data_IF_802845033767
#
_entry.id   IF_802845033767
#
_cell.length_a   1.000
_cell.length_b   1.000
_cell.length_c   1.000
_cell.angle_alpha   90.00
_cell.angle_beta   90.00
_cell.angle_gamma   90.00
#
_symmetry.space_group_name_H-M   'P 1'
#
loop_
_entity.id
_entity.type
_entity.pdbx_description
1 polymer ?
#
# COMPACT_ATOMS: atom_id res chain seq x y z
N UNK A 1 10.41 -3.74 -0.45
CA UNK A 1 8.86 -4.05 -0.82
C UNK A 1 9.04 -4.61 -2.38
N UNK A 2 8.68 -5.60 -2.71
CA UNK A 2 8.81 -6.23 -4.30
C UNK A 2 7.99 -4.44 -5.18
N UNK A 3 6.78 -4.27 -4.85
CA UNK A 3 5.97 -3.64 -5.78
C UNK A 3 6.95 -1.89 -5.44
N UNK A 4 7.62 -1.85 -4.12
CA UNK A 4 8.63 -0.52 -3.95
C UNK A 4 9.89 -1.10 -4.59
N UNK A 5 10.57 -2.14 -5.02
CA UNK A 5 11.25 -2.37 -6.10
C UNK A 5 11.34 -2.65 -7.36
N UNK A 6 10.32 -2.84 -7.57
CA UNK A 6 9.60 -2.48 -8.88
C UNK A 6 9.26 -1.64 -9.07
N UNK A 7 9.05 -0.32 -9.01
CA UNK A 7 8.70 1.16 -8.54
C UNK A 7 10.26 1.54 -9.52
N UNK A 8 11.36 1.18 -8.57
CA UNK A 8 12.70 1.34 -8.03
C UNK A 8 13.74 1.05 -9.69
N UNK A 9 13.34 -0.11 -10.07
CA UNK A 9 13.49 -0.83 -11.02
C UNK A 9 13.26 0.05 -12.73
N UNK A 10 12.21 0.69 -12.15
CA UNK A 10 12.25 1.54 -13.51
C UNK A 10 12.79 3.15 -13.46
N UNK A 11 13.00 3.54 -12.42
CA UNK A 11 13.79 4.99 -12.58
C UNK A 11 15.50 4.10 -11.65
N UNK A 12 16.47 4.76 -12.71
CA UNK A 12 17.77 4.64 -12.46
C UNK A 12 18.14 5.08 -10.55
N UNK A 13 18.90 4.69 -10.12
CA UNK A 13 19.40 5.53 -9.16
C UNK A 13 19.37 6.68 -9.14
N UNK A 14 18.28 7.24 -8.24
CA UNK A 14 18.11 8.85 -7.58
C UNK A 14 18.37 8.68 -6.24
N UNK A 15 19.26 9.37 -5.62
CA UNK A 15 19.57 9.49 -4.27
C UNK A 15 17.59 9.62 -3.03
N UNK A 16 17.66 8.40 -2.48
CA UNK A 16 16.22 8.30 -2.48
C UNK A 16 15.89 9.06 -1.43
N UNK A 17 16.23 10.51 -1.09
CA UNK A 17 16.06 11.32 -0.01
C UNK A 17 14.52 12.23 0.32
N UNK A 18 15.05 12.10 -1.33
CA UNK A 18 13.44 13.46 -1.93
C UNK A 18 12.34 13.04 -2.75
N UNK A 19 12.03 11.36 -2.93
CA UNK A 19 11.46 11.10 -3.31
C UNK A 19 9.53 10.75 -2.49
N UNK A 20 9.04 11.40 -2.87
CA UNK A 20 7.28 11.15 -2.22
C UNK A 20 6.81 9.79 -3.02
N UNK A 21 5.98 8.71 -2.13
CA UNK A 21 5.39 7.70 -2.77
C UNK A 21 3.70 8.20 -2.79
N UNK A 22 3.42 8.53 -4.05
CA UNK A 22 1.89 8.94 -3.88
C UNK A 22 0.88 7.87 -4.27
N UNK A 23 0.01 7.64 -3.28
CA UNK A 23 -0.61 6.49 -3.34
C UNK A 23 -2.56 6.83 -3.68
N UNK A 24 -3.01 6.75 -4.58
CA UNK A 24 -4.85 6.91 -4.81
C UNK A 24 -5.31 5.61 -4.96
N UNK A 25 -6.32 5.07 -4.31
CA UNK A 25 -6.80 3.91 -4.33
C UNK A 25 -8.45 3.98 -4.34
N UNK A 26 -8.92 2.79 -5.08
CA UNK A 26 -10.37 2.86 -5.27
C UNK A 26 -10.93 1.63 -5.17
N UNK A 27 -11.96 1.44 -4.99
CA UNK A 27 -12.95 0.43 -4.96
C UNK A 27 -12.94 -0.24 -6.50
N UNK A 28 -12.65 -1.51 -6.76
CA UNK A 28 -12.86 -1.87 -7.88
C UNK A 28 -13.96 -2.96 -7.87
N UNK A 29 -14.96 -2.98 -9.15
CA UNK A 29 -16.29 -3.90 -9.25
C UNK A 29 -15.77 -4.74 -10.02
N UNK A 30 -14.92 -5.00 -10.72
CA UNK A 30 -14.22 -5.68 -11.83
C UNK A 30 -13.17 -5.99 -12.01
N UNK A 31 -12.28 -6.51 -11.27
CA UNK A 31 -10.65 -6.44 -11.37
C UNK A 31 -10.37 -7.04 -13.08
N UNK A 32 -11.36 -8.08 -13.25
CA UNK A 32 -10.98 -8.94 -14.27
C UNK A 32 -10.86 -7.89 -15.71
N UNK A 33 -11.98 -7.40 -15.55
CA UNK A 33 -12.22 -6.11 -16.95
C UNK A 33 -10.92 -5.07 -17.08
N UNK A 34 -10.55 -4.45 -15.43
CA UNK A 34 -9.70 -4.08 -15.28
C UNK A 34 -8.32 -4.30 -15.64
N UNK A 35 -8.28 -5.79 -15.33
CA UNK A 35 -6.85 -6.41 -15.91
C UNK A 35 -6.93 -6.62 -17.28
N UNK A 36 -8.00 -6.65 -18.03
CA UNK A 36 -7.73 -6.71 -19.46
C UNK A 36 -7.30 -5.39 -20.28
N UNK A 37 -7.72 -4.22 -19.56
CA UNK A 37 -7.77 -3.07 -19.84
C UNK A 37 -6.33 -2.61 -19.62
N UNK A 38 -5.59 -3.10 -18.15
CA UNK A 38 -4.61 -2.82 -18.05
C UNK A 38 -3.42 -3.64 -19.24
N UNK A 39 -3.84 -4.93 -19.86
CA UNK A 39 -2.87 -5.65 -20.99
C UNK A 39 -3.08 -5.14 -21.76
N UNK A 40 -4.54 -4.40 -22.36
CA UNK A 40 -4.58 -3.84 -23.91
C UNK A 40 -3.46 -2.16 -23.98
N UNK A 41 -3.50 -1.51 -22.96
CA UNK A 41 -2.68 -0.34 -22.43
C UNK A 41 -1.50 -0.98 -22.77
N UNK A 42 -0.55 -2.02 -22.64
CA UNK A 42 0.46 -2.03 -22.40
C UNK A 42 1.58 -2.34 -21.08
N UNK A 43 0.42 -2.89 -20.40
CA UNK A 43 0.73 -2.66 -19.12
C UNK A 43 1.71 -4.48 -18.24
N UNK A 44 2.72 -3.91 -18.10
CA UNK A 44 3.97 -4.95 -17.80
C UNK A 44 3.29 -5.78 -16.71
N UNK A 45 3.33 -7.37 -16.51
CA UNK A 45 2.96 -7.75 -15.36
C UNK A 45 4.38 -8.11 -14.66
N UNK A 46 4.16 -7.76 -13.47
CA UNK A 46 4.96 -8.38 -12.40
C UNK A 46 4.80 -9.28 -11.46
N UNK A 47 3.61 -10.00 -11.62
CA UNK A 47 3.12 -11.11 -10.90
C UNK A 47 1.97 -10.79 -9.66
N UNK A 48 1.99 -12.20 -8.66
CA UNK A 48 1.16 -12.11 -7.85
C UNK A 48 1.83 -11.91 -5.96
N UNK A 49 1.70 -11.01 -5.47
CA UNK A 49 1.65 -11.26 -4.46
C UNK A 49 0.62 -11.85 -2.87
N UNK A 50 1.31 -13.02 -2.40
CA UNK A 50 0.30 -12.77 -1.21
C UNK A 50 0.84 -11.96 0.48
N UNK A 51 0.08 -11.29 0.35
CA UNK A 51 0.60 -10.67 2.20
C UNK A 51 -0.17 -10.12 2.80
N UNK A 52 -0.26 -10.23 4.23
CA UNK A 52 -0.39 -10.38 5.46
C UNK A 52 -0.22 -9.53 6.09
N UNK A 53 -0.24 -8.40 6.50
CA UNK A 53 -0.03 -7.64 7.18
C UNK A 53 -1.00 -7.82 8.91
N UNK A 54 0.06 -7.76 9.79
CA UNK A 54 -0.54 -7.42 11.26
C UNK A 54 -0.37 -6.21 11.87
N UNK A 55 -1.26 -5.46 12.35
CA UNK A 55 -0.82 -4.01 12.93
C UNK A 55 -0.78 -4.03 14.03
N UNK A 56 -0.09 -3.23 14.67
CA UNK A 56 0.34 -3.28 16.28
C UNK A 56 -0.21 -1.55 17.19
N UNK A 57 -0.88 -1.53 18.11
CA UNK A 57 -1.17 -0.69 18.77
C UNK A 57 0.08 -0.63 19.65
N UNK A 58 0.72 1.24 19.92
CA UNK A 58 1.61 1.14 20.79
C UNK A 58 1.09 1.57 21.81
N UNK A 59 1.91 1.09 23.10
CA UNK A 59 1.78 0.83 24.20
C UNK A 59 1.13 2.59 25.43
N UNK A 60 1.58 3.32 24.69
CA UNK A 60 1.44 4.93 25.36
C UNK A 60 0.79 5.87 24.60
N UNK A 61 0.46 5.73 23.16
CA UNK A 61 0.43 6.44 22.03
C UNK A 61 -1.19 5.85 21.04
N UNK A 62 -2.53 6.50 21.20
CA UNK A 62 -3.87 6.37 20.14
C UNK A 62 -2.96 6.52 18.90
N UNK A 63 -2.58 5.59 18.29
CA UNK A 63 -2.10 5.55 16.71
C UNK A 63 -3.18 5.81 15.46
N UNK A 64 -4.95 5.63 16.08
CA UNK A 64 -5.42 5.83 15.83
C UNK A 64 -6.17 7.50 15.79
N UNK A 65 -5.73 8.02 16.89
CA UNK A 65 -6.00 9.92 16.49
C UNK A 65 -4.55 10.73 16.28
N UNK A 66 -3.65 9.99 16.01
CA UNK A 66 -2.30 10.34 15.34
C UNK A 66 -1.73 9.97 13.98
N UNK A 67 -2.96 9.07 13.23
CA UNK A 67 -2.83 9.18 12.24
C UNK A 67 -1.41 8.32 11.84
N UNK A 68 -1.06 7.69 12.85
CA UNK A 68 0.58 6.72 12.34
C UNK A 68 0.26 5.28 12.42
N UNK A 69 1.38 4.58 11.84
CA UNK A 69 0.59 2.95 11.98
C UNK A 69 1.87 1.75 11.63
N UNK A 70 1.80 1.29 12.86
CA UNK A 70 2.87 -0.11 12.69
C UNK A 70 2.79 -1.34 12.21
N UNK A 71 3.01 -1.85 11.36
CA UNK A 71 2.87 -3.02 10.70
C UNK A 71 3.90 -3.81 10.29
N UNK A 72 3.49 -5.40 10.64
CA UNK A 72 4.69 -6.40 10.42
C UNK A 72 3.71 -7.16 9.07
N UNK A 73 4.58 -7.30 7.72
CA UNK A 73 4.26 -7.54 6.77
C UNK A 73 4.89 -8.80 6.16
N UNK A 74 4.26 -9.92 5.93
CA UNK A 74 4.46 -11.25 5.60
C UNK A 74 4.51 -10.83 3.91
N UNK A 75 4.90 -11.61 3.05
CA UNK A 75 4.86 -11.24 1.51
C UNK A 75 5.59 -12.06 0.86
N UNK A 76 5.17 -13.19 0.08
CA UNK A 76 5.71 -14.49 0.37
C UNK A 76 6.28 -15.22 1.33
N UNK A 77 7.61 -15.10 0.96
CA UNK A 77 8.95 -15.48 1.85
C UNK A 77 9.78 -14.25 2.42
N UNK A 78 9.43 -12.96 2.09
CA UNK A 78 9.89 -12.08 3.05
C UNK A 78 9.11 -11.19 4.23
N UNK A 79 9.42 -10.96 4.96
CA UNK A 79 9.12 -10.32 6.30
C UNK A 79 9.89 -8.61 6.64
N UNK A 80 8.48 -7.91 6.38
CA UNK A 80 9.32 -6.21 6.29
C UNK A 80 8.20 -5.80 8.10
N UNK A 81 9.08 -4.85 8.60
CA UNK A 81 8.71 -3.94 9.71
C UNK A 81 8.47 -2.48 9.09
N UNK A 82 7.50 -1.59 9.15
CA UNK A 82 6.70 -0.47 8.49
C UNK A 82 6.27 0.07 9.83
N UNK A 83 7.03 1.66 9.75
CA UNK A 83 6.23 2.88 10.87
C UNK A 83 6.02 3.77 9.62
N UNK A 84 4.38 4.20 9.48
CA UNK A 84 4.00 4.85 8.95
C UNK A 84 3.70 6.12 10.04
N UNK A 85 3.90 7.59 9.46
CA UNK A 85 3.66 8.32 9.96
C UNK A 85 2.34 9.21 9.50
N UNK A 86 2.27 10.30 10.00
CA UNK A 86 0.99 10.64 9.21
C UNK A 86 0.77 11.59 8.21
N UNK A 87 -0.45 11.42 7.89
CA UNK A 87 -0.70 11.88 6.25
C UNK A 87 -0.14 13.42 6.34
N UNK A 88 0.44 13.80 4.90
CA UNK A 88 0.98 15.04 4.38
C UNK A 88 -0.22 15.71 4.24
N UNK A 89 -1.14 15.58 3.13
CA UNK A 89 -2.14 16.30 2.85
C UNK A 89 -3.06 15.38 2.39
N UNK A 90 -4.38 15.93 2.08
CA UNK A 90 -5.77 15.52 2.03
C UNK A 90 -6.50 14.97 1.24
N UNK A 91 -5.53 14.83 -0.20
CA UNK A 91 -5.64 14.44 -1.26
C UNK A 91 -4.91 12.91 -1.57
N UNK A 92 -4.55 12.33 -0.91
CA UNK A 92 -3.10 11.16 -1.47
C UNK A 92 -3.18 10.46 0.25
N UNK A 93 -2.75 9.34 0.08
CA UNK A 93 -2.02 8.75 1.11
C UNK A 93 -0.53 8.91 1.49
N UNK A 94 -0.20 9.90 0.85
CA UNK A 94 1.64 10.35 1.12
C UNK A 94 1.99 11.10 2.52
N UNK A 95 3.18 9.99 2.85
CA UNK A 95 3.45 10.11 4.76
C UNK A 95 4.58 10.04 4.49
N UNK A 96 5.55 9.56 5.68
CA UNK A 96 6.86 9.44 6.04
C UNK A 96 6.68 7.34 6.38
N UNK A 97 7.40 7.00 5.70
CA UNK A 97 7.53 5.52 5.49
C UNK A 97 8.73 5.33 6.29
N UNK A 98 8.77 4.32 7.05
CA UNK A 98 10.21 3.91 7.56
C UNK A 98 10.02 2.26 7.55
N UNK A 99 10.58 1.53 6.51
CA UNK A 99 10.84 0.42 6.79
C UNK A 99 12.31 -0.57 6.58
N UNK A 100 12.02 -1.68 6.91
CA UNK A 100 13.32 -2.48 7.19
C UNK A 100 12.65 -4.14 7.16
N UNK A 101 13.84 -4.71 6.38
CA UNK A 101 13.48 -6.10 5.95
C UNK A 101 13.98 -7.15 7.35
N UNK A 102 13.51 -8.12 7.81
CA UNK A 102 13.81 -8.94 9.04
C UNK A 102 13.20 -10.24 8.96
N UNK A 103 14.22 -10.87 9.08
CA UNK A 103 14.41 -12.66 8.74
C UNK A 103 13.53 -13.18 9.04
N UNK A 104 12.79 -13.15 10.67
CA UNK A 104 11.83 -13.70 10.69
C UNK A 104 10.94 -13.27 12.10
N UNK A 105 9.22 -13.01 11.31
CA UNK A 105 7.80 -12.91 11.41
C UNK A 105 7.75 -13.32 13.21
N UNK A 106 8.39 -14.15 13.71
CA UNK A 106 7.92 -14.56 14.97
C UNK A 106 8.84 -14.03 16.20
N UNK A 107 10.22 -13.58 15.90
CA UNK A 107 11.05 -13.61 16.23
C UNK A 107 10.67 -11.32 15.81
N UNK A 108 10.48 -10.77 15.55
CA UNK A 108 9.99 -9.39 15.40
C UNK A 108 8.78 -9.12 16.30
N UNK A 109 7.70 -9.95 15.87
CA UNK A 109 6.13 -10.24 16.69
C UNK A 109 6.70 -10.01 18.21
N UNK A 110 7.47 -11.20 18.39
CA UNK A 110 7.95 -11.51 20.01
C UNK A 110 8.39 -10.03 21.03
N UNK A 111 9.20 -9.37 20.02
CA UNK A 111 10.22 -8.29 20.43
C UNK A 111 9.09 -6.70 20.62
N UNK A 112 8.40 -6.93 19.86
CA UNK A 112 7.21 -5.95 19.65
C UNK A 112 6.36 -6.07 20.96
N UNK A 113 5.94 -7.38 21.48
CA UNK A 113 4.92 -7.81 22.15
C UNK A 113 5.61 -7.40 23.73
N UNK A 114 7.10 -8.02 23.78
CA UNK A 114 7.81 -7.52 25.19
C UNK A 114 8.26 -5.76 25.25
N UNK A 115 7.68 -5.38 24.38
CA UNK A 115 7.96 -3.96 23.99
C UNK A 115 6.36 -2.70 24.30
N UNK A 116 5.51 -4.05 24.53
CA UNK A 116 4.19 -3.32 25.10
C UNK A 116 3.16 -3.29 23.92
N UNK A 117 3.79 -3.22 22.63
CA UNK A 117 3.12 -3.47 21.69
C UNK A 117 1.54 -4.36 21.55
N UNK A 118 0.95 -4.09 21.22
CA UNK A 118 -0.18 -5.26 20.74
C UNK A 118 -0.93 -5.34 19.87
N UNK A 119 -1.07 -6.61 19.08
CA UNK A 119 -1.62 -6.94 17.57
C UNK A 119 -2.72 -6.18 17.63
N UNK A 120 -3.55 -5.59 16.56
CA UNK A 120 -5.11 -5.28 16.78
C UNK A 120 -5.76 -6.07 15.39
N UNK A 121 -4.87 -5.98 14.52
CA UNK A 121 -5.78 -6.47 13.44
C UNK A 121 -4.53 -7.30 12.20
N UNK A 122 -5.38 -8.53 12.00
CA UNK A 122 -4.90 -8.77 10.77
C UNK A 122 -5.75 -8.81 8.89
N UNK A 123 -4.39 -7.80 8.56
CA UNK A 123 -5.04 -7.70 6.96
C UNK A 123 -4.56 -8.69 5.93
N UNK A 124 -4.98 -9.55 5.79
CA UNK A 124 -4.46 -10.62 4.07
C UNK A 124 -5.61 -10.20 2.94
N UNK A 125 -4.22 -9.83 2.19
CA UNK A 125 -4.55 -10.06 0.16
C UNK A 125 -4.15 -10.27 -0.59
N UNK A 126 -4.35 -10.79 -1.73
CA UNK A 126 -3.74 -11.32 -2.91
C UNK A 126 -3.46 -9.86 -3.38
N UNK A 127 -2.56 -9.80 -4.04
CA UNK A 127 -2.20 -8.39 -5.05
C UNK A 127 -1.83 -9.07 -6.38
N UNK A 128 -2.37 -8.52 -7.57
CA UNK A 128 -1.56 -8.48 -8.23
C UNK A 128 -0.91 -7.08 -8.89
N UNK A 129 0.80 -7.29 -9.58
CA UNK A 129 1.03 -5.75 -10.02
C UNK A 129 1.71 -5.85 -11.23
N UNK A 130 1.21 -4.56 -11.63
CA UNK A 130 1.37 -4.17 -12.85
C UNK A 130 2.03 -2.89 -13.12
N UNK A 131 2.92 -3.03 -14.03
CA UNK A 131 3.83 -0.95 -14.51
C UNK A 131 3.15 -0.47 -15.62
N UNK A 132 2.73 0.31 -15.78
CA UNK A 132 2.39 1.41 -16.71
C UNK A 132 2.45 2.80 -16.44
N UNK A 133 3.17 3.01 -17.67
CA UNK A 133 3.60 4.68 -17.64
C UNK A 133 3.97 4.93 -16.53
N UNK A 134 4.78 4.28 -15.68
CA UNK A 134 5.68 5.12 -14.20
C UNK A 134 5.02 4.64 -13.36
N UNK A 135 3.50 4.32 -13.25
CA UNK A 135 2.37 3.82 -12.23
C UNK A 135 2.91 2.70 -12.16
N UNK A 136 3.14 2.11 -10.96
CA UNK A 136 2.62 0.94 -10.11
C UNK A 136 0.58 0.53 -10.16
N UNK A 137 0.43 -0.41 -10.63
CA UNK A 137 -0.99 -0.53 -10.61
C UNK A 137 -1.33 -1.92 -9.99
N UNK A 138 -1.59 -1.92 -8.63
CA UNK A 138 -2.29 -2.76 -7.86
C UNK A 138 -3.42 -3.41 -7.79
N UNK A 139 -3.87 -4.37 -8.04
CA UNK A 139 -5.01 -4.83 -8.14
C UNK A 139 -5.27 -5.93 -7.22
N UNK A 140 -5.67 -5.53 -5.95
CA UNK A 140 -5.81 -6.19 -4.45
C UNK A 140 -7.31 -6.96 -4.27
N UNK A 141 -7.47 -8.65 -3.87
CA UNK A 141 -8.61 -8.78 -3.58
C UNK A 141 -8.04 -8.89 -1.52
N UNK A 142 -8.80 -8.03 -0.77
CA UNK A 142 -8.52 -7.70 0.50
C UNK A 142 -9.82 -9.04 1.14
N UNK A 143 -8.79 -9.73 1.92
CA UNK A 143 -9.95 -10.69 2.83
C UNK A 143 -11.15 -9.66 3.43
N UNK A 144 -12.06 -10.10 3.40
CA UNK A 144 -13.44 -9.44 4.09
C UNK A 144 -13.63 -8.12 3.37
N UNK A 145 -12.98 -7.45 2.79
CA UNK A 145 -12.93 -6.28 2.30
C UNK A 145 -13.83 -6.18 0.71
N UNK A 146 -13.53 -6.97 0.09
CA UNK A 146 -13.72 -6.93 -1.58
C UNK A 146 -12.40 -6.72 -2.56
N UNK A 147 -12.89 -6.52 -3.69
CA UNK A 147 -11.23 -5.18 -4.68
C UNK A 147 -11.75 -4.06 -4.54
N UNK A 148 -9.82 -3.70 -4.68
CA UNK A 148 -9.49 -2.73 -4.58
C UNK A 148 -9.05 -2.55 -5.95
N UNK A 149 -8.33 -1.45 -6.48
CA UNK A 149 -7.06 -1.05 -6.88
C UNK A 149 -6.14 -0.12 -6.60
N UNK A 150 -4.85 -0.14 -6.21
CA UNK A 150 -4.04 1.20 -5.99
C UNK A 150 -2.89 1.50 -7.11
N UNK A 151 -2.86 2.86 -7.02
CA UNK A 151 -2.03 3.58 -7.92
C UNK A 151 -1.04 3.75 -7.22
N UNK A 152 0.25 4.06 -7.24
CA UNK A 152 1.44 4.07 -6.63
C UNK A 152 2.21 5.29 -7.84
N UNK A 153 2.74 5.98 -7.41
CA UNK A 153 3.60 6.31 -8.16
C UNK A 153 4.96 7.06 -7.51
N UNK A 154 6.34 7.30 -7.90
CA UNK A 154 7.16 7.90 -6.78
C UNK A 154 7.93 9.14 -7.93
N UNK A 155 7.90 9.93 -6.92
CA UNK A 155 8.11 11.39 -7.61
C UNK A 155 8.65 12.47 -7.04
N UNK A 156 9.14 13.33 -7.58
CA UNK A 156 9.47 14.84 -6.25
C UNK A 156 8.31 15.54 -6.07
N UNK A 157 7.61 15.58 -6.97
CA UNK A 157 6.49 16.62 -6.86
C UNK A 157 4.95 16.18 -6.90
N UNK A 158 4.71 16.46 -6.26
CA UNK A 158 3.17 16.10 -5.37
C UNK A 158 2.38 16.13 -6.10
N UNK A 159 1.99 17.49 -6.70
CA UNK A 159 0.58 17.46 -8.04
C UNK A 159 1.08 17.19 -9.22
N UNK A 160 2.27 16.86 -9.83
CA UNK A 160 2.57 16.24 -11.04
C UNK A 160 2.38 14.78 -10.97
N UNK A 161 2.81 14.06 -9.96
CA UNK A 161 2.24 12.81 -9.47
C UNK A 161 1.05 12.23 -9.56
N UNK A 162 0.74 13.29 -8.73
CA UNK A 162 -1.37 12.99 -8.86
C UNK A 162 -1.76 13.12 -10.12
N UNK A 163 -1.20 14.08 -10.92
CA UNK A 163 -2.00 14.43 -12.11
C UNK A 163 -1.95 13.01 -13.01
N UNK A 164 -0.66 12.68 -13.01
CA UNK A 164 -0.14 11.19 -13.71
C UNK A 164 -0.55 10.36 -13.73
N UNK A 165 -1.41 9.90 -11.75
CA UNK A 165 -2.32 8.91 -11.21
C UNK A 165 -3.27 8.89 -12.20
N UNK A 166 -4.22 10.39 -11.59
CA UNK A 166 -5.78 10.72 -12.40
C UNK A 166 -5.81 10.61 -13.59
N UNK A 167 -4.49 10.83 -14.54
CA UNK A 167 -5.05 10.51 -16.37
C UNK A 167 -4.91 8.86 -16.28
N UNK A 168 -4.04 8.02 -15.25
CA UNK A 168 -4.52 7.26 -16.10
C UNK A 168 -5.34 6.36 -15.37
N UNK A 169 -6.20 6.69 -14.01
CA UNK A 169 -7.43 6.07 -13.85
C UNK A 169 -8.38 6.69 -14.89
N UNK A 170 -8.84 7.51 -15.32
CA UNK A 170 -9.64 7.87 -16.42
C UNK A 170 -8.95 6.92 -17.67
N UNK A 171 -8.06 6.89 -18.00
CA UNK A 171 -7.57 5.82 -18.96
C UNK A 171 -8.60 4.34 -18.86
N UNK A 172 -8.34 4.21 -17.91
CA UNK A 172 -8.75 2.74 -17.32
C UNK A 172 -10.40 2.48 -17.31
N UNK A 173 -11.08 3.64 -16.93
CA UNK A 173 -12.41 3.70 -16.11
C UNK A 173 -12.42 3.33 -14.77
N UNK A 174 -11.65 4.08 -14.24
CA UNK A 174 -11.74 3.82 -12.76
C UNK A 174 -11.90 5.18 -12.25
N UNK A 175 -13.03 4.97 -10.97
CA UNK A 175 -13.24 6.14 -10.48
C UNK A 175 -13.25 5.88 -8.86
N UNK A 176 -13.26 6.96 -8.47
CA UNK A 176 -13.13 7.20 -6.85
C UNK A 176 -12.17 7.52 -6.03
N UNK A 177 -11.91 7.91 -4.69
CA UNK A 177 -10.88 7.81 -4.42
C UNK A 177 -11.08 7.33 -2.37
N UNK A 178 -10.63 6.08 -2.33
CA UNK A 178 -10.78 6.15 -0.80
C UNK A 178 -9.81 6.26 -0.21
N UNK A 179 -9.37 7.06 0.69
CA UNK A 179 -8.02 7.69 2.25
C UNK A 179 -8.10 6.81 2.74
N UNK A 180 -8.94 5.80 3.11
CA UNK A 180 -9.09 4.78 4.69
C UNK A 180 -8.03 3.47 4.38
N UNK A 181 -7.22 3.20 4.51
CA UNK A 181 -6.19 2.42 4.88
C UNK A 181 -7.36 0.79 5.09
N UNK A 182 -6.60 -0.61 4.12
CA UNK A 182 -7.54 -1.60 4.74
C UNK A 182 -7.35 -1.61 6.24
N UNK A 183 -6.96 -1.65 6.97
CA UNK A 183 -7.36 -1.42 8.52
C UNK A 183 -8.51 -0.41 9.04
N UNK A 184 -8.28 0.66 8.45
CA UNK A 184 -9.33 1.54 8.69
C UNK A 184 -10.96 1.24 8.58
N UNK A 185 -11.04 0.60 7.38
CA UNK A 185 -11.95 -0.23 6.50
C UNK A 185 -12.47 -1.59 6.83
N UNK A 186 -11.77 -1.90 7.47
CA UNK A 186 -12.15 -3.32 8.42
C UNK A 186 -12.78 -2.50 9.68
N UNK A 187 -11.98 -1.97 10.56
CA UNK A 187 -12.26 -1.77 11.65
C UNK A 187 -13.65 -0.77 11.54
N UNK A 188 -13.60 -0.28 10.50
CA UNK A 188 -15.28 0.31 10.35
C UNK A 188 -16.52 -0.45 10.23
N UNK A 189 -16.20 -1.49 9.39
CA UNK A 189 -17.13 -2.87 9.45
C UNK A 189 -17.90 -3.62 10.84
N UNK A 190 -16.39 -4.05 11.56
CA UNK A 190 -16.90 -4.40 13.09
C UNK A 190 -17.38 -3.62 14.06
N UNK A 191 -17.68 -2.05 13.71
CA UNK A 191 -18.45 -1.42 14.58
C UNK A 191 -19.85 -0.94 14.35
N UNK A 192 -20.62 -1.81 13.33
CA UNK A 192 -22.47 -1.53 13.30
C UNK A 192 -22.47 -2.81 13.83
#
# INVERSE_FOLDING_TARGET
>A
MLCHRIAKGFMGHADSRDMLEIEIKAPCKDLVKLEKNLVKLGARDFGTLVQADVYYAHPARDFGKTDEALRVRTENDLTVITYKGPKLDQDSKTREELEVSVANVGTISSILERLGFRPVLKVAKRRKVYGLRGVSVCLDRVDGLGDYVEFEYEGEELEAGKAIIKRLMGDLGVEGNERRSYLELILAQGRN
#
